data_IF_320598210162
#
_entry.id   IF_320598210162
#
_cell.length_a   1.000
_cell.length_b   1.000
_cell.length_c   1.000
_cell.angle_alpha   90.00
_cell.angle_beta   90.00
_cell.angle_gamma   90.00
#
_symmetry.space_group_name_H-M   'P 1'
#
loop_
_entity.id
_entity.type
_entity.pdbx_description
1 polymer ?
#
# COMPACT_ATOMS: atom_id res chain seq x y z
N UNK A 1 -27.05 0.13 58.54
CA UNK A 1 -26.33 0.33 57.34
C UNK A 1 -27.48 -0.05 56.52
N UNK A 2 -27.59 1.16 55.60
CA UNK A 2 -28.96 1.09 54.26
C UNK A 2 -27.77 0.87 53.08
N UNK A 3 -28.57 -0.11 52.06
CA UNK A 3 -28.25 0.34 51.02
C UNK A 3 -28.19 1.54 50.08
N UNK A 4 -27.03 1.81 49.26
CA UNK A 4 -27.22 3.29 48.56
C UNK A 4 -28.68 3.44 47.15
N UNK A 5 -29.10 4.48 46.83
CA UNK A 5 -30.30 4.23 46.07
C UNK A 5 -29.89 3.90 44.41
N UNK A 6 -30.11 3.21 43.77
CA UNK A 6 -29.77 3.09 42.39
C UNK A 6 -29.83 3.49 41.52
N UNK A 7 -28.95 4.16 40.39
CA UNK A 7 -28.63 4.87 39.37
C UNK A 7 -30.01 4.75 38.22
N UNK A 8 -30.72 5.94 37.95
CA UNK A 8 -31.75 5.92 36.62
C UNK A 8 -31.01 5.32 35.91
N UNK A 9 -32.08 4.43 35.06
CA UNK A 9 -32.11 3.98 33.70
C UNK A 9 -31.96 5.10 32.55
N UNK A 10 -31.07 5.24 31.66
CA UNK A 10 -31.50 6.24 30.22
C UNK A 10 -31.76 5.51 29.25
N UNK A 11 -32.85 5.56 28.93
CA UNK A 11 -33.84 4.65 27.85
C UNK A 11 -33.23 5.82 26.77
N UNK A 12 -32.51 5.05 25.64
CA UNK A 12 -31.72 5.10 24.37
C UNK A 12 -33.13 5.97 23.60
N UNK A 13 -32.91 6.96 22.57
CA UNK A 13 -33.79 7.79 21.89
C UNK A 13 -33.60 7.21 20.48
N UNK A 14 -34.53 6.52 19.56
CA UNK A 14 -34.51 6.02 18.37
C UNK A 14 -33.94 7.19 17.60
N UNK A 15 -33.31 6.88 16.95
CA UNK A 15 -33.26 7.60 15.56
C UNK A 15 -34.23 7.35 14.08
N UNK A 16 -34.70 8.19 14.02
CA UNK A 16 -35.51 8.04 12.84
C UNK A 16 -34.69 7.99 11.40
N UNK A 17 -35.65 6.44 10.86
CA UNK A 17 -34.60 6.35 9.43
C UNK A 17 -35.41 7.29 8.62
N UNK A 18 -34.51 8.59 7.48
CA UNK A 18 -34.75 9.30 6.86
C UNK A 18 -34.95 8.59 5.65
N UNK A 19 -35.95 8.35 4.94
CA UNK A 19 -36.84 7.93 3.57
C UNK A 19 -35.64 7.83 2.47
N UNK A 20 -35.60 6.98 1.86
CA UNK A 20 -34.97 6.99 0.65
C UNK A 20 -36.13 7.65 -0.40
N UNK A 21 -35.27 8.32 -1.10
CA UNK A 21 -35.76 8.71 -2.77
C UNK A 21 -36.65 8.15 -3.55
N UNK A 22 -37.74 7.80 -3.79
CA UNK A 22 -38.41 7.01 -4.79
C UNK A 22 -37.91 8.11 -6.27
N UNK A 23 -37.14 7.24 -7.17
CA UNK A 23 -37.13 7.47 -8.64
C UNK A 23 -38.31 6.92 -9.40
N UNK A 24 -39.17 8.24 -9.99
CA UNK A 24 -39.83 7.73 -10.75
C UNK A 24 -39.13 7.87 -12.14
N UNK A 25 -39.20 6.76 -13.17
CA UNK A 25 -38.50 7.29 -14.31
C UNK A 25 -40.00 7.59 -15.66
N UNK A 26 -39.89 8.12 -16.23
CA UNK A 26 -41.03 8.22 -17.49
C UNK A 26 -40.43 7.74 -18.65
N UNK A 27 -40.99 6.50 -19.21
CA UNK A 27 -41.40 6.67 -20.92
C UNK A 27 -40.98 6.44 -21.86
N UNK A 28 -40.96 5.31 -22.50
CA UNK A 28 -40.05 4.93 -23.95
C UNK A 28 -41.43 5.31 -24.66
N UNK A 29 -42.10 5.75 -25.86
CA UNK A 29 -42.55 5.81 -26.93
C UNK A 29 -41.93 5.03 -27.92
N UNK A 30 -42.31 4.13 -28.79
CA UNK A 30 -41.81 3.43 -30.10
C UNK A 30 -42.03 4.32 -31.24
N UNK A 31 -40.90 3.84 -31.85
CA UNK A 31 -41.36 4.38 -33.00
C UNK A 31 -40.76 3.04 -34.55
N UNK A 32 -41.57 3.26 -35.21
CA UNK A 32 -41.69 2.02 -36.60
C UNK A 32 -40.88 2.12 -37.98
N UNK A 33 -40.08 1.10 -38.21
CA UNK A 33 -40.11 1.08 -39.71
C UNK A 33 -38.52 1.09 -40.12
N UNK A 34 -38.17 -0.23 -39.96
CA UNK A 34 -36.82 -0.50 -40.63
C UNK A 34 -37.20 -0.47 -42.46
N UNK A 35 -36.49 -0.17 -43.35
CA UNK A 35 -36.86 -0.34 -44.70
C UNK A 35 -35.48 -1.48 -44.89
N UNK A 36 -35.78 -2.63 -46.19
CA UNK A 36 -35.18 -3.80 -46.79
C UNK A 36 -33.95 -3.52 -46.97
N UNK A 37 -32.82 -4.49 -46.92
CA UNK A 37 -31.80 -4.05 -47.88
C UNK A 37 -32.07 -4.98 -48.90
N UNK A 38 -31.35 -4.09 -50.20
CA UNK A 38 -31.36 -5.29 -51.30
C UNK A 38 -30.27 -6.04 -51.48
N UNK A 39 -30.29 -6.83 -52.51
CA UNK A 39 -29.22 -8.47 -52.73
C UNK A 39 -27.92 -8.02 -53.33
N UNK A 40 -27.25 -8.68 -52.57
CA UNK A 40 -25.30 -8.47 -53.41
C UNK A 40 -25.86 -8.73 -54.68
N UNK A 41 -24.77 -8.01 -55.77
CA UNK A 41 -24.02 -8.33 -56.94
C UNK A 41 -22.85 -8.39 -56.55
N UNK A 42 -22.05 -9.85 -57.58
CA UNK A 42 -20.55 -9.30 -57.66
C UNK A 42 -19.99 -8.45 -58.56
N UNK A 43 -18.64 -7.99 -58.23
CA UNK A 43 -18.33 -7.46 -59.29
C UNK A 43 -17.43 -5.85 -59.34
N UNK A 44 -16.15 -5.48 -59.68
CA UNK A 44 -15.21 -4.60 -59.96
C UNK A 44 -14.65 -3.83 -58.40
N UNK A 45 -13.17 -4.01 -58.78
CA UNK A 45 -12.22 -3.31 -58.34
C UNK A 45 -11.99 -1.67 -58.43
N UNK A 46 -12.85 -0.09 -57.90
CA UNK A 46 -12.65 0.41 -57.64
C UNK A 46 -11.82 1.23 -56.52
N UNK A 47 -10.96 2.50 -57.03
CA UNK A 47 -9.68 3.15 -56.48
C UNK A 47 -9.94 3.59 -55.12
N UNK A 48 -8.82 4.17 -54.61
CA UNK A 48 -9.18 4.99 -53.56
C UNK A 48 -9.26 6.58 -53.72
N UNK A 49 -10.43 6.69 -53.02
CA UNK A 49 -10.87 8.43 -52.58
C UNK A 49 -10.41 8.89 -51.73
N UNK A 50 -9.51 10.32 -51.89
CA UNK A 50 -9.12 11.46 -51.28
C UNK A 50 -10.37 11.95 -50.14
N UNK A 51 -9.33 11.93 -48.58
CA UNK A 51 -9.86 13.04 -47.22
C UNK A 51 -10.38 14.27 -47.52
N UNK A 52 -12.09 14.14 -47.41
CA UNK A 52 -12.87 15.37 -47.35
C UNK A 52 -12.21 16.57 -46.49
N UNK A 53 -12.00 17.65 -46.84
CA UNK A 53 -11.72 18.85 -46.36
C UNK A 53 -13.01 19.22 -45.06
N UNK A 54 -12.40 19.54 -43.40
CA UNK A 54 -12.99 20.38 -42.62
C UNK A 54 -13.27 21.49 -42.27
N UNK A 55 -14.66 22.00 -42.34
CA UNK A 55 -14.41 23.75 -41.88
C UNK A 55 -14.32 24.04 -40.99
N UNK A 56 -13.81 25.49 -40.85
CA UNK A 56 -13.12 25.63 -39.01
C UNK A 56 -14.43 25.94 -38.70
N UNK A 57 -14.59 25.38 -37.74
CA UNK A 57 -15.30 26.11 -36.38
C UNK A 57 -15.06 26.91 -35.38
N UNK A 58 -15.68 28.48 -35.43
CA UNK A 58 -15.37 29.32 -34.91
C UNK A 58 -15.10 29.11 -33.09
N UNK A 59 -14.27 29.66 -32.30
CA UNK A 59 -14.56 29.56 -31.35
C UNK A 59 -14.50 30.91 -30.64
N UNK A 60 -15.90 30.82 -29.19
CA UNK A 60 -15.62 32.09 -28.96
C UNK A 60 -14.55 32.55 -27.87
N UNK A 61 -14.08 34.10 -28.17
CA UNK A 61 -13.15 34.45 -27.53
C UNK A 61 -13.80 35.04 -26.34
N UNK A 62 -13.41 34.51 -24.67
CA UNK A 62 -13.98 34.59 -23.60
C UNK A 62 -13.28 36.63 -23.10
N UNK A 63 -13.69 37.04 -23.22
CA UNK A 63 -13.19 38.44 -22.73
C UNK A 63 -12.61 38.29 -21.04
N UNK A 64 -11.90 39.13 -21.06
CA UNK A 64 -11.00 39.21 -19.37
C UNK A 64 -11.56 40.22 -19.24
N UNK A 65 -12.19 40.82 -17.65
CA UNK A 65 -12.20 41.43 -17.10
C UNK A 65 -10.50 42.23 -16.54
N UNK A 66 -10.74 43.68 -16.85
CA UNK A 66 -9.70 44.46 -16.24
C UNK A 66 -9.15 44.42 -14.50
N UNK A 67 -8.29 44.23 -14.03
CA UNK A 67 -8.18 45.38 -12.90
C UNK A 67 -8.55 45.20 -11.45
N UNK A 68 -7.28 44.91 -11.05
CA UNK A 68 -7.41 45.18 -9.17
C UNK A 68 -5.89 45.82 -9.12
N UNK A 69 -5.83 46.87 -8.06
CA UNK A 69 -4.93 48.20 -7.69
C UNK A 69 -4.11 47.24 -7.00
N UNK A 70 -2.91 47.36 -7.09
CA UNK A 70 -2.12 47.24 -6.34
C UNK A 70 -1.73 48.43 -5.07
N UNK A 71 -1.52 47.72 -3.96
CA UNK A 71 -1.65 48.13 -2.66
C UNK A 71 -0.54 49.22 -2.10
N UNK A 72 0.35 50.25 -2.08
CA UNK A 72 1.15 50.81 -1.77
C UNK A 72 2.42 50.25 -0.36
N UNK A 73 3.50 50.22 -0.42
CA UNK A 73 4.45 49.95 0.22
C UNK A 73 4.57 50.81 1.77
N UNK A 74 4.44 50.68 2.62
CA UNK A 74 4.44 50.81 4.15
C UNK A 74 5.81 51.23 4.28
N UNK A 75 6.26 52.44 4.31
CA UNK A 75 7.81 52.70 5.00
C UNK A 75 7.65 52.87 6.53
N UNK A 76 8.61 51.96 7.17
CA UNK A 76 8.64 51.43 8.34
C UNK A 76 9.34 53.25 8.87
N UNK A 77 8.61 53.82 9.54
CA UNK A 77 9.27 54.83 10.66
C UNK A 77 9.69 54.38 11.80
N UNK A 78 11.23 54.63 12.03
CA UNK A 78 12.02 54.07 13.69
C UNK A 78 11.07 54.76 14.60
N UNK A 79 11.49 54.04 15.39
CA UNK A 79 11.07 55.05 17.12
C UNK A 79 11.84 54.10 17.86
N UNK A 80 13.02 55.83 18.52
CA UNK A 80 13.59 55.41 19.19
C UNK A 80 13.09 54.64 20.62
N UNK A 81 13.54 53.78 21.48
CA UNK A 81 13.49 53.82 23.09
C UNK A 81 14.25 54.35 23.94
N UNK A 82 13.91 55.16 25.12
CA UNK A 82 15.13 55.13 26.07
C UNK A 82 15.17 54.28 26.72
N UNK A 83 16.42 54.41 27.17
CA UNK A 83 17.40 53.52 27.70
C UNK A 83 16.89 53.16 29.39
N UNK A 84 17.10 51.60 29.71
CA UNK A 84 17.31 51.10 31.01
C UNK A 84 18.77 50.68 30.98
N UNK A 85 19.60 50.93 32.13
CA UNK A 85 21.01 50.59 32.61
C UNK A 85 20.82 48.96 32.99
N UNK A 86 21.76 48.69 32.42
CA UNK A 86 21.61 47.17 33.64
C UNK A 86 23.10 46.82 33.94
N UNK A 87 23.49 46.13 35.04
CA UNK A 87 24.60 46.15 35.88
C UNK A 87 25.56 45.33 35.12
N UNK A 88 26.95 45.94 34.79
CA UNK A 88 27.85 44.82 34.34
C UNK A 88 28.08 43.93 35.32
N UNK A 89 28.17 42.43 34.33
CA UNK A 89 28.96 41.17 35.13
C UNK A 89 29.59 41.05 33.89
N UNK A 90 30.75 40.88 33.76
CA UNK A 90 32.59 40.20 32.90
C UNK A 90 32.17 39.21 31.75
N UNK A 91 32.96 39.72 31.16
CA UNK A 91 33.13 38.85 29.59
C UNK A 91 34.14 37.97 30.41
N UNK A 92 34.66 36.54 29.95
CA UNK A 92 35.35 36.22 29.16
C UNK A 92 35.47 35.58 27.95
N UNK A 93 36.63 36.25 26.74
CA UNK A 93 36.58 36.12 25.31
C UNK A 93 36.17 34.96 24.54
N UNK A 94 35.81 35.48 23.64
CA UNK A 94 35.36 34.35 23.05
C UNK A 94 36.12 34.05 21.81
N UNK A 95 37.11 33.30 21.96
CA UNK A 95 38.02 32.71 20.95
C UNK A 95 37.24 32.45 19.29
N UNK A 96 37.18 32.80 18.18
CA UNK A 96 36.88 32.42 17.10
C UNK A 96 37.28 30.86 16.71
N UNK A 97 36.73 29.78 16.99
CA UNK A 97 37.08 28.13 16.45
C UNK A 97 37.81 28.62 15.27
N UNK A 98 38.79 28.13 14.71
CA UNK A 98 39.58 27.71 13.52
C UNK A 98 38.89 26.86 13.03
N UNK A 99 39.25 26.67 11.77
CA UNK A 99 38.56 25.40 10.81
C UNK A 99 39.29 24.17 10.80
N UNK A 100 38.75 23.36 11.37
CA UNK A 100 39.02 22.05 11.38
C UNK A 100 39.69 21.01 9.93
N UNK A 101 40.83 20.35 10.47
CA UNK A 101 41.32 19.44 9.03
C UNK A 101 40.39 18.40 9.04
N UNK A 102 39.64 17.76 7.59
CA UNK A 102 39.07 16.65 7.39
C UNK A 102 40.72 16.26 7.51
N UNK A 103 40.25 14.90 8.42
CA UNK A 103 40.96 13.39 7.67
C UNK A 103 40.79 12.61 6.74
N UNK A 104 41.41 12.15 5.71
CA UNK A 104 40.75 11.19 4.96
C UNK A 104 41.39 10.16 5.53
N UNK A 105 40.66 8.98 5.79
CA UNK A 105 40.74 7.74 5.95
C UNK A 105 40.32 6.85 5.59
N UNK A 106 41.44 6.10 4.28
CA UNK A 106 41.48 4.92 4.30
C UNK A 106 41.40 3.80 5.05
N UNK A 107 40.33 2.95 5.36
CA UNK A 107 40.09 1.84 5.85
C UNK A 107 39.82 0.63 4.38
N UNK A 108 41.05 0.15 3.98
CA UNK A 108 41.46 -1.09 3.55
C UNK A 108 41.60 -1.76 5.06
N UNK A 109 40.99 -2.77 5.00
CA UNK A 109 40.75 -4.08 6.09
C UNK A 109 40.43 -5.26 5.30
N UNK A 110 41.20 -6.03 5.17
CA UNK A 110 40.92 -7.32 4.44
C UNK A 110 41.47 -8.03 5.83
N UNK A 111 39.93 -9.02 6.13
CA UNK A 111 40.47 -10.08 7.58
C UNK A 111 39.33 -11.26 6.99
N UNK A 112 39.12 -12.01 6.22
CA UNK A 112 40.18 -13.67 6.54
C UNK A 112 39.24 -14.72 7.50
N UNK A 113 38.77 -15.81 6.45
CA UNK A 113 38.63 -16.94 6.67
C UNK A 113 37.38 -17.89 7.68
N UNK A 114 36.49 -18.24 7.30
CA UNK A 114 36.60 -19.95 7.20
C UNK A 114 36.32 -20.53 8.76
N UNK A 115 35.24 -20.72 9.10
CA UNK A 115 34.65 -22.28 9.61
C UNK A 115 33.15 -22.18 10.02
N UNK A 116 32.26 -22.47 9.57
CA UNK A 116 32.21 -24.13 9.99
C UNK A 116 31.50 -24.64 8.90
N UNK A 117 32.07 -25.21 8.03
CA UNK A 117 31.79 -26.97 7.20
C UNK A 117 32.21 -27.73 8.49
N UNK A 118 32.04 -28.20 9.40
CA UNK A 118 32.07 -29.62 9.72
C UNK A 118 30.86 -30.20 11.01
N UNK A 119 30.02 -30.55 10.63
CA UNK A 119 29.13 -31.54 11.25
C UNK A 119 28.72 -32.75 10.10
N UNK A 120 29.52 -33.82 9.60
CA UNK A 120 29.99 -34.43 10.53
C UNK A 120 29.25 -36.17 9.69
N UNK A 121 30.32 -36.52 9.17
CA UNK A 121 29.31 -38.13 8.57
C UNK A 121 30.15 -38.92 9.75
N UNK A 122 28.50 -39.37 10.59
CA UNK A 122 29.15 -40.59 11.05
C UNK A 122 27.35 -41.32 11.47
N UNK A 123 27.27 -42.59 10.44
CA UNK A 123 26.10 -43.42 10.50
C UNK A 123 26.11 -44.06 9.28
N UNK A 124 27.82 -44.99 8.72
CA UNK A 124 27.63 -46.06 8.17
C UNK A 124 26.87 -47.12 8.87
N UNK A 125 26.46 -47.81 9.26
CA UNK A 125 26.07 -49.34 9.59
C UNK A 125 25.05 -49.54 8.54
N UNK A 126 25.90 -49.92 7.16
CA UNK A 126 24.99 -51.08 6.39
C UNK A 126 25.61 -52.33 6.37
N UNK A 127 25.33 -53.49 7.17
CA UNK A 127 25.74 -54.73 7.16
C UNK A 127 25.44 -54.60 5.31
N UNK A 128 26.59 -54.94 5.12
CA UNK A 128 26.74 -56.27 3.70
C UNK A 128 26.11 -57.85 3.96
N UNK A 129 25.13 -58.37 2.73
CA UNK A 129 24.56 -59.71 3.44
C UNK A 129 24.57 -59.78 1.70
N UNK A 130 25.78 -59.73 0.90
CA UNK A 130 25.74 -60.50 0.00
C UNK A 130 25.49 -62.43 -0.28
N UNK A 131 24.16 -62.21 -1.03
CA UNK A 131 24.53 -64.01 -1.52
C UNK A 131 23.42 -64.18 -2.54
N UNK A 132 23.48 -64.47 -3.73
CA UNK A 132 22.94 -65.05 -5.09
C UNK A 132 21.95 -65.53 -5.53
N UNK A 133 21.66 -65.18 -6.63
CA UNK A 133 21.05 -65.79 -7.49
C UNK A 133 19.58 -66.25 -7.49
N UNK A 134 18.58 -65.71 -8.09
CA UNK A 134 16.98 -66.24 -8.38
C UNK A 134 16.03 -65.32 -9.00
N UNK A 135 15.71 -65.96 -10.82
CA UNK A 135 14.92 -65.34 -11.54
C UNK A 135 13.97 -66.11 -11.18
N UNK A 136 12.34 -65.36 -11.14
CA UNK A 136 11.28 -66.14 -11.36
C UNK A 136 10.26 -64.81 -11.02
N UNK A 137 9.59 -65.25 -11.89
CA UNK A 137 7.96 -64.55 -12.37
C UNK A 137 7.13 -65.21 -11.08
N UNK A 138 5.68 -65.15 -10.88
CA UNK A 138 4.94 -65.35 -10.86
C UNK A 138 3.84 -64.57 -9.94
N UNK A 139 2.17 -63.94 -10.51
CA UNK A 139 1.36 -63.38 -9.56
C UNK A 139 0.73 -64.36 -9.10
N UNK A 140 0.45 -63.52 -8.03
CA UNK A 140 -1.09 -64.32 -7.39
C UNK A 140 -1.29 -62.92 -6.12
N UNK A 141 -2.66 -62.09 -6.28
CA UNK A 141 -3.45 -61.99 -6.08
C UNK A 141 -4.11 -62.29 -4.30
N UNK A 142 -4.85 -61.24 -3.57
CA UNK A 142 -5.65 -61.68 -2.83
C UNK A 142 -5.16 -62.30 -1.08
N UNK A 143 -5.47 -61.43 0.09
CA UNK A 143 -7.03 -60.63 0.21
C UNK A 143 -6.59 -60.35 2.05
N UNK A 144 -6.92 -59.70 2.32
CA UNK A 144 -7.84 -59.41 3.98
C UNK A 144 -6.67 -59.76 5.17
N UNK A 145 -6.62 -58.91 5.86
CA UNK A 145 -6.46 -58.54 7.48
C UNK A 145 -6.28 -57.30 7.89
N UNK A 146 -7.79 -57.17 8.79
CA UNK A 146 -7.95 -55.62 9.00
C UNK A 146 -7.06 -55.08 10.01
N UNK A 147 -7.60 -54.44 11.40
CA UNK A 147 -7.34 -53.90 12.42
C UNK A 147 -6.73 -52.65 12.59
N UNK A 148 -7.44 -51.25 13.10
CA UNK A 148 -6.85 -50.53 14.53
C UNK A 148 -5.37 -50.31 14.23
N UNK A 149 -4.76 -48.78 13.81
CA UNK A 149 -3.93 -48.29 14.14
C UNK A 149 -4.30 -46.74 14.26
N UNK A 150 -4.28 -46.12 15.86
CA UNK A 150 -4.72 -45.06 16.53
C UNK A 150 -3.10 -44.69 15.74
N UNK A 151 -3.24 -43.83 14.71
CA UNK A 151 -1.94 -42.87 14.19
C UNK A 151 -1.83 -41.36 14.81
N UNK A 152 -1.40 -41.18 15.80
CA UNK A 152 -0.70 -40.07 16.03
C UNK A 152 0.24 -39.50 14.69
N UNK A 153 -0.52 -39.23 13.67
CA UNK A 153 0.53 -38.68 12.42
C UNK A 153 0.84 -37.20 12.87
N UNK A 154 2.23 -37.16 13.25
CA UNK A 154 2.93 -36.33 12.81
C UNK A 154 2.49 -35.87 11.73
N UNK A 155 1.69 -35.00 11.42
CA UNK A 155 1.03 -33.94 10.37
C UNK A 155 2.27 -33.27 10.18
N UNK A 156 3.50 -33.61 9.51
CA UNK A 156 4.12 -32.44 8.89
C UNK A 156 3.62 -31.25 8.32
N UNK A 157 3.55 -30.39 9.00
CA UNK A 157 2.82 -29.19 8.37
C UNK A 157 2.86 -29.00 7.08
N UNK A 158 2.02 -29.57 6.14
CA UNK A 158 2.18 -29.09 4.86
C UNK A 158 2.49 -27.63 4.85
N UNK A 159 3.42 -26.79 4.40
CA UNK A 159 3.57 -25.56 4.16
C UNK A 159 2.04 -25.08 2.90
N UNK A 160 1.74 -24.44 3.86
CA UNK A 160 0.04 -23.52 3.26
C UNK A 160 0.48 -23.30 1.62
N UNK A 161 -0.62 -23.60 1.15
CA UNK A 161 -0.34 -23.41 -0.22
C UNK A 161 -0.63 -22.12 -0.40
N UNK A 162 0.20 -21.49 -1.12
CA UNK A 162 0.49 -20.08 -1.39
C UNK A 162 -0.92 -19.52 -1.92
N UNK A 163 -1.89 -18.37 -1.53
CA UNK A 163 -2.86 -17.35 -1.63
C UNK A 163 -2.63 -16.93 -3.66
N UNK A 164 -3.59 -17.42 -4.29
CA UNK A 164 -3.58 -16.44 -5.87
C UNK A 164 -3.56 -14.69 -5.46
N UNK A 165 -2.75 -14.03 -6.24
CA UNK A 165 -2.76 -12.99 -6.24
C UNK A 165 -3.97 -12.19 -7.13
N UNK A 166 -4.57 -11.42 -6.16
CA UNK A 166 -5.71 -10.32 -6.76
C UNK A 166 -5.25 -8.98 -7.11
N UNK A 167 -5.49 -8.30 -8.44
CA UNK A 167 -4.84 -7.05 -8.35
C UNK A 167 -5.64 -5.80 -8.71
N UNK A 168 -5.72 -4.78 -8.01
CA UNK A 168 -6.62 -3.47 -7.92
C UNK A 168 -5.59 -2.50 -8.64
N UNK A 169 -5.99 -1.38 -9.68
CA UNK A 169 -5.58 -0.36 -10.53
C UNK A 169 -6.03 0.96 -10.18
N UNK A 170 -4.93 2.01 -9.69
CA UNK A 170 -5.40 3.21 -10.15
C UNK A 170 -6.66 3.50 -8.55
N UNK A 171 -6.39 3.21 -7.53
CA UNK A 171 -6.92 3.07 -5.93
C UNK A 171 -6.41 4.80 -6.03
N UNK A 172 -7.32 5.68 -5.48
CA UNK A 172 -6.80 6.87 -4.82
C UNK A 172 -7.41 6.87 -3.16
N UNK A 173 -5.94 7.44 -2.53
CA UNK A 173 -5.79 7.42 -0.93
C UNK A 173 -6.20 8.47 -0.69
N UNK A 174 -7.43 9.05 -0.27
CA UNK A 174 -7.28 10.36 0.85
C UNK A 174 -6.13 10.45 1.59
N UNK A 175 -6.06 11.67 1.68
CA UNK A 175 -5.04 11.57 3.03
C UNK A 175 -5.92 11.55 3.75
N UNK A 176 -5.05 10.77 5.25
CA UNK A 176 -5.79 10.29 6.16
C UNK A 176 -6.74 9.37 5.70
N UNK A 177 -7.10 8.92 5.23
CA UNK A 177 -7.51 7.40 5.03
C UNK A 177 -6.38 6.12 4.64
N UNK A 178 -7.14 4.96 4.95
CA UNK A 178 -6.79 3.85 5.39
C UNK A 178 -7.30 3.03 4.66
N UNK A 179 -6.24 1.96 4.04
CA UNK A 179 -6.54 0.79 3.30
C UNK A 179 -6.45 -0.31 4.18
N UNK A 180 -8.02 -1.32 4.12
CA UNK A 180 -7.87 -2.81 4.92
C UNK A 180 -7.37 -3.53 3.55
N UNK A 181 -6.34 -4.85 3.40
CA UNK A 181 -5.95 -5.53 2.48
C UNK A 181 -7.44 -6.45 2.15
N UNK A 182 -7.82 -6.35 3.44
CA UNK A 182 -9.24 -7.72 3.64
C UNK A 182 -10.28 -7.69 3.39
N UNK A 183 -10.59 -5.96 2.83
CA UNK A 183 -11.46 -5.74 1.69
C UNK A 183 -11.53 -6.02 0.36
N UNK A 184 -12.85 -6.51 -0.59
CA UNK A 184 -12.50 -6.60 -1.79
C UNK A 184 -13.33 -6.41 -2.92
N UNK A 185 -13.65 -5.07 -3.50
CA UNK A 185 -12.11 -4.32 -3.05
C UNK A 185 -11.99 -3.57 -2.13
N UNK A 186 -10.02 -3.30 -2.12
CA UNK A 186 -9.84 -2.22 -0.70
C UNK A 186 -10.30 -0.91 -1.16
N UNK A 187 -11.26 -0.32 -0.33
CA UNK A 187 -11.71 0.53 -0.37
C UNK A 187 -10.79 1.78 0.50
N UNK A 188 -10.49 3.14 0.16
CA UNK A 188 -9.89 3.66 1.26
C UNK A 188 -11.46 4.47 2.63
N UNK A 189 -10.66 4.05 3.64
CA UNK A 189 -11.85 4.70 4.76
C UNK A 189 -11.09 5.56 5.57
N UNK A 190 -11.94 6.68 6.28
CA UNK A 190 -11.07 7.10 7.60
C UNK A 190 -11.45 6.46 8.52
N UNK A 191 -10.44 6.83 9.52
CA UNK A 191 -10.22 6.14 10.95
C UNK A 191 -10.99 7.39 12.05
N UNK A 192 -11.78 7.36 11.85
CA UNK A 192 -12.93 8.41 13.29
C UNK A 192 -12.14 8.26 14.46
N UNK A 193 -11.85 7.33 15.04
CA UNK A 193 -11.52 7.10 16.67
C UNK A 193 -10.18 7.79 16.62
N UNK A 194 -9.15 7.08 16.12
CA UNK A 194 -7.70 7.77 16.85
C UNK A 194 -7.13 8.00 15.44
N UNK A 195 -7.07 7.95 14.24
CA UNK A 195 -6.51 8.67 13.02
C UNK A 195 -5.67 7.32 12.45
N UNK A 196 -5.52 7.77 11.28
CA UNK A 196 -5.44 6.33 10.50
C UNK A 196 -3.78 5.97 10.80
N UNK A 197 -3.19 6.80 11.48
CA UNK A 197 -1.20 6.10 12.21
C UNK A 197 -1.45 5.30 13.33
N UNK A 198 -3.02 5.29 14.21
CA UNK A 198 -3.79 4.37 15.42
C UNK A 198 -4.72 3.58 15.29
N UNK A 199 -4.87 3.91 14.11
CA UNK A 199 -5.94 2.75 13.87
C UNK A 199 -6.01 1.18 13.40
N UNK A 200 -6.97 0.58 12.62
CA UNK A 200 -6.84 -0.77 12.35
C UNK A 200 -6.30 -0.86 10.64
N UNK A 201 -6.14 -0.02 9.68
CA UNK A 201 -5.73 0.22 8.29
C UNK A 201 -4.38 -0.64 8.33
N UNK A 202 -4.31 -1.48 7.41
CA UNK A 202 -2.87 -2.02 6.88
C UNK A 202 -2.11 -1.13 5.68
N UNK A 203 -2.81 -0.26 5.00
CA UNK A 203 -1.82 0.74 4.56
C UNK A 203 -2.60 2.31 4.52
N UNK A 204 -1.63 3.14 4.94
CA UNK A 204 -2.49 4.32 4.77
C UNK A 204 -1.76 5.35 4.37
N UNK A 205 -2.55 6.41 3.74
CA UNK A 205 -2.08 7.71 3.77
C UNK A 205 -2.22 8.91 4.60
N UNK A 206 -0.86 9.54 5.66
CA UNK A 206 -1.14 10.35 6.28
C UNK A 206 -0.50 12.04 5.92
N UNK A 207 -1.32 12.85 6.32
CA UNK A 207 -1.24 14.33 6.40
C UNK A 207 -1.25 14.98 7.54
N UNK A 208 -0.15 15.84 7.86
CA UNK A 208 -0.19 16.47 9.26
C UNK A 208 -0.41 18.15 8.67
N UNK A 209 -1.61 18.44 9.25
CA UNK A 209 -2.15 19.93 8.65
C UNK A 209 -1.48 21.20 9.22
N UNK A 210 -0.66 20.95 10.04
CA UNK A 210 -0.01 21.75 10.76
C UNK A 210 1.37 22.18 10.12
N UNK A 211 1.97 21.11 10.12
CA UNK A 211 3.60 21.32 9.09
C UNK A 211 3.03 20.89 7.60
N UNK A 212 2.32 20.13 7.20
CA UNK A 212 2.11 19.55 6.34
C UNK A 212 2.93 18.34 5.63
N UNK A 213 3.44 17.63 6.45
CA UNK A 213 4.23 16.39 6.42
C UNK A 213 3.06 15.31 5.78
N UNK A 214 3.36 14.57 4.73
CA UNK A 214 2.88 13.66 4.16
C UNK A 214 3.88 12.59 4.04
N UNK A 215 3.16 11.25 4.18
CA UNK A 215 3.80 9.93 4.52
C UNK A 215 2.71 8.83 3.96
N UNK A 216 3.33 7.61 4.03
CA UNK A 216 2.34 6.45 3.80
C UNK A 216 3.04 5.85 5.22
N UNK A 217 2.01 4.74 5.68
CA UNK A 217 2.42 4.10 6.46
C UNK A 217 1.45 2.51 6.97
N UNK A 218 1.72 1.70 8.00
CA UNK A 218 0.98 0.78 7.97
C UNK A 218 0.36 0.45 9.95
N UNK A 219 -0.34 0.44 10.78
CA UNK A 219 -0.79 0.56 12.14
C UNK A 219 -0.05 -0.49 12.66
N UNK A 220 0.26 -1.52 12.49
CA UNK A 220 1.25 -2.57 12.72
C UNK A 220 2.77 -2.57 12.36
N UNK A 221 3.12 -1.62 11.63
CA UNK A 221 4.74 -1.16 11.49
C UNK A 221 4.74 -2.29 10.73
N UNK A 222 4.47 -2.85 9.69
CA UNK A 222 5.06 -3.92 9.04
C UNK A 222 5.00 -3.00 6.91
N UNK A 223 5.26 -2.11 7.04
CA UNK A 223 5.77 -2.21 5.35
C UNK A 223 6.80 -1.44 5.37
N UNK A 224 7.62 -1.67 3.77
CA UNK A 224 8.89 -1.51 3.45
C UNK A 224 9.16 -1.04 1.64
N UNK A 225 9.52 0.06 1.66
CA UNK A 225 10.23 0.62 0.41
C UNK A 225 10.86 -1.08 -0.54
N UNK A 226 10.38 -1.29 -1.58
CA UNK A 226 11.78 -2.36 -2.01
C UNK A 226 12.92 -1.36 -2.92
N UNK A 227 13.61 -2.26 -3.15
CA UNK A 227 15.13 -1.32 -3.67
C UNK A 227 14.44 -1.45 -5.51
N UNK A 228 14.97 -0.54 -6.16
CA UNK A 228 14.30 -0.38 -7.57
C UNK A 228 14.88 -1.46 -8.45
N UNK A 229 15.55 -2.14 -8.18
CA UNK A 229 16.23 -3.74 -8.62
C UNK A 229 15.13 -4.73 -8.45
N UNK A 230 14.51 -4.89 -7.21
CA UNK A 230 14.02 -6.20 -6.78
C UNK A 230 12.53 -5.70 -7.19
N UNK A 231 11.12 -6.65 -7.51
CA UNK A 231 10.00 -6.77 -8.42
C UNK A 231 9.61 -7.73 -6.71
N UNK A 232 8.37 -6.76 -6.76
CA UNK A 232 7.39 -6.96 -5.64
C UNK A 232 6.62 -8.31 -5.92
N UNK A 233 6.66 -9.47 -5.08
CA UNK A 233 5.77 -10.26 -5.18
C UNK A 233 5.67 -10.94 -4.08
N UNK A 234 4.97 -12.28 -3.66
CA UNK A 234 4.66 -12.65 -2.59
C UNK A 234 5.89 -12.83 -1.67
N UNK A 235 6.78 -14.12 -2.24
CA UNK A 235 8.07 -14.45 -1.98
C UNK A 235 9.09 -13.37 -1.74
N UNK A 236 9.37 -12.15 -2.81
CA UNK A 236 9.84 -11.16 -1.82
C UNK A 236 9.64 -10.52 -0.61
N UNK A 237 7.88 -9.75 -0.53
CA UNK A 237 7.48 -9.70 0.63
C UNK A 237 7.73 -10.44 1.96
N UNK A 238 7.50 -11.81 1.44
CA UNK A 238 7.79 -12.86 2.91
C UNK A 238 9.44 -12.96 3.33
N UNK A 239 10.48 -12.27 2.43
CA UNK A 239 12.00 -12.77 2.75
C UNK A 239 12.31 -11.02 3.29
N UNK A 240 11.74 -10.22 2.91
CA UNK A 240 12.08 -8.99 3.57
C UNK A 240 11.92 -8.86 5.49
N UNK A 241 12.32 -8.44 5.73
CA UNK A 241 12.84 -8.08 7.25
C UNK A 241 12.66 -6.60 7.93
N UNK A 242 13.59 -5.81 6.47
CA UNK A 242 13.53 -4.32 6.63
C UNK A 242 12.23 -3.55 6.99
N UNK A 243 11.61 -3.84 7.34
CA UNK A 243 9.74 -2.75 7.92
C UNK A 243 10.30 -1.71 8.73
N UNK A 244 9.83 -0.53 8.41
CA UNK A 244 9.20 0.40 9.24
C UNK A 244 7.87 0.77 9.19
N UNK A 245 7.35 1.15 10.14
CA UNK A 245 5.83 1.77 10.39
C UNK A 245 5.20 3.14 9.32
N UNK A 246 6.85 3.94 8.72
CA UNK A 246 6.24 4.79 7.76
C UNK A 246 7.33 5.14 6.95
N UNK A 247 6.52 5.63 6.03
CA UNK A 247 8.07 6.38 4.75
C UNK A 247 7.30 7.53 4.23
N UNK A 248 8.17 7.84 4.65
CA UNK A 248 7.93 9.75 4.23
C UNK A 248 7.47 9.69 2.12
N UNK A 249 6.60 10.79 2.25
CA UNK A 249 5.95 10.12 0.71
C UNK A 249 7.23 11.26 -0.42
N UNK A 250 8.43 12.06 0.14
CA UNK A 250 9.48 12.21 -0.54
C UNK A 250 10.03 11.09 -1.16
N UNK A 251 9.91 10.29 -0.32
CA UNK A 251 11.30 9.15 -0.95
C UNK A 251 10.47 7.86 -1.66
N UNK A 252 9.59 8.27 -2.17
CA UNK A 252 8.69 7.21 -3.03
C UNK A 252 8.74 8.20 -4.38
N UNK A 253 9.20 7.39 -5.02
CA UNK A 253 8.88 8.18 -6.66
C UNK A 253 7.74 6.82 -6.97
N UNK A 254 7.66 7.38 -8.86
CA UNK A 254 6.23 6.54 -9.31
C UNK A 254 6.90 5.45 -10.07
N UNK A 255 6.21 4.61 -9.46
CA UNK A 255 6.56 2.66 -9.56
C UNK A 255 7.30 2.61 -8.57
N UNK A 256 7.65 2.88 -7.29
CA UNK A 256 7.76 2.71 -6.17
C UNK A 256 7.30 1.79 -5.49
N UNK A 257 7.78 -0.14 -5.42
CA UNK A 257 6.95 -0.67 -4.73
C UNK A 257 7.16 -0.95 -3.30
N UNK A 258 5.77 -1.26 -2.62
CA UNK A 258 6.12 -1.13 -1.01
C UNK A 258 5.36 -2.40 -0.31
N UNK A 259 6.29 -3.45 0.23
CA UNK A 259 5.62 -4.53 0.51
C UNK A 259 5.19 -4.21 1.84
N UNK A 260 3.86 -4.47 2.17
CA UNK A 260 3.03 -4.42 3.44
C UNK A 260 2.23 -5.35 3.94
N UNK A 261 2.49 -5.77 5.02
CA UNK A 261 2.22 -7.39 5.63
C UNK A 261 1.04 -6.65 6.92
N UNK A 262 -0.27 -7.27 6.65
CA UNK A 262 -1.59 -7.00 7.61
C UNK A 262 -1.14 -7.67 8.95
N UNK A 263 -1.88 -7.24 10.23
CA UNK A 263 -1.87 -8.66 11.27
C UNK A 263 -2.48 -9.74 11.08
N UNK A 264 -3.87 -9.70 10.05
CA UNK A 264 -4.49 -10.11 9.45
C UNK A 264 -4.01 -11.43 8.99
N UNK A 265 -2.66 -11.41 8.45
CA UNK A 265 -1.72 -12.70 7.74
C UNK A 265 -1.98 -12.59 6.07
N UNK A 266 -2.68 -10.99 5.92
CA UNK A 266 -2.73 -11.00 4.38
C UNK A 266 -1.29 -10.00 4.21
N UNK A 267 -0.77 -10.40 2.65
CA UNK A 267 0.58 -9.88 2.10
C UNK A 267 0.09 -9.00 0.86
N UNK A 268 0.28 -7.84 0.74
CA UNK A 268 0.17 -6.61 -0.40
C UNK A 268 1.44 -6.59 -1.00
N UNK A 269 1.41 -5.84 -2.27
CA UNK A 269 2.02 -5.08 -2.87
C UNK A 269 1.58 -4.04 -3.14
N UNK A 270 2.41 -2.78 -2.87
CA UNK A 270 1.89 -1.37 -3.30
C UNK A 270 2.79 -0.81 -4.09
N UNK A 271 1.79 -0.12 -5.55
CA UNK A 271 2.47 0.36 -6.47
C UNK A 271 2.68 2.00 -6.60
N UNK A 272 3.23 2.89 -5.79
CA UNK A 272 3.29 4.28 -5.33
C UNK A 272 2.84 4.70 -7.03
N UNK A 273 1.94 5.63 -7.54
CA UNK A 273 1.50 6.02 -9.01
C UNK A 273 2.25 7.36 -8.98
N UNK A 274 1.92 8.25 -7.63
CA UNK A 274 1.70 9.63 -7.93
C UNK A 274 1.14 10.18 -6.69
N UNK A 275 1.00 11.14 -6.06
CA UNK A 275 -0.01 12.48 -5.36
C UNK A 275 -0.79 13.66 -6.21
N UNK A 276 -2.04 13.89 -5.95
CA UNK A 276 -2.61 14.94 -6.54
C UNK A 276 -1.82 16.06 -6.60
N UNK A 277 -2.17 17.07 -7.17
CA UNK A 277 -2.06 18.24 -8.13
C UNK A 277 -1.70 19.23 -6.81
N UNK A 278 -0.87 20.38 -6.63
CA UNK A 278 -0.89 21.19 -5.89
C UNK A 278 -2.65 22.06 -5.94
N UNK A 279 -2.99 22.03 -6.34
CA UNK A 279 -4.00 22.91 -6.78
C UNK A 279 -5.65 21.49 -6.82
N UNK A 280 -5.50 20.68 -6.42
CA UNK A 280 -6.37 20.12 -6.32
C UNK A 280 -6.97 19.45 -4.82
N UNK A 281 -8.49 20.23 -5.24
CA UNK A 281 -8.91 20.52 -3.41
C UNK A 281 -9.09 19.24 -2.63
N UNK A 282 -9.09 17.89 -3.06
CA UNK A 282 -8.70 16.90 -2.42
C UNK A 282 -6.92 16.41 -2.31
N UNK A 283 -6.63 16.22 -1.32
CA UNK A 283 -4.95 15.70 -1.36
C UNK A 283 -5.20 13.78 -1.36
N UNK A 284 -4.68 13.40 -2.12
CA UNK A 284 -4.78 12.29 -2.41
C UNK A 284 -3.30 10.94 -2.89
N UNK A 285 -3.22 10.25 -2.87
CA UNK A 285 -2.21 9.15 -3.59
C UNK A 285 -3.02 8.45 -4.45
N UNK A 286 -2.22 8.18 -5.86
CA UNK A 286 -3.07 6.59 -6.39
C UNK A 286 -1.58 6.08 -6.59
N UNK A 287 -2.45 4.43 -6.15
CA UNK A 287 -1.30 3.61 -5.84
C UNK A 287 -2.20 2.26 -7.05
N UNK A 288 -1.64 0.72 -6.86
CA UNK A 288 -1.94 -0.41 -7.49
C UNK A 288 -1.78 -0.95 -6.72
N UNK A 289 -3.15 -1.96 -6.08
CA UNK A 289 -2.30 -2.78 -5.14
C UNK A 289 -2.61 -4.39 -5.89
N UNK A 290 -1.18 -5.48 -5.29
CA UNK A 290 -1.65 -6.83 -5.51
C UNK A 290 -1.73 -7.35 -4.07
N UNK A 291 -2.71 -7.89 -3.99
CA UNK A 291 -3.14 -8.59 -2.54
C UNK A 291 -3.11 -10.69 -2.48
N UNK A 292 -2.27 -10.61 -1.61
CA UNK A 292 -1.77 -12.26 -1.48
C UNK A 292 -2.98 -12.93 0.10
N UNK A 293 -4.43 -12.54 -0.16
CA UNK A 293 -5.11 -12.98 0.99
C UNK A 293 -4.41 -13.99 1.96
N UNK A 294 -4.84 -14.87 3.17
CA UNK A 294 -3.91 -15.69 4.29
C UNK A 294 -3.12 -16.06 3.66
N UNK A 295 -1.78 -15.42 3.24
CA UNK A 295 -0.39 -15.64 3.22
C UNK A 295 0.48 -16.08 3.82
N UNK A 296 -0.01 -15.63 5.26
CA UNK A 296 0.82 -16.06 6.84
C UNK A 296 -0.41 -16.05 7.70
N UNK A 297 -0.01 -16.63 8.50
CA UNK A 297 -0.38 -16.71 9.66
C UNK A 297 -1.00 -15.59 10.64
N UNK A 298 -2.13 -15.18 11.03
CA UNK A 298 -2.66 -13.90 11.76
C UNK A 298 -2.07 -13.14 12.87
N UNK A 299 -1.35 -12.78 12.74
CA UNK A 299 -0.39 -12.07 14.09
C UNK A 299 -1.58 -12.02 15.62
N UNK A 300 -1.50 -12.88 16.38
CA UNK A 300 -1.80 -12.66 17.55
C UNK A 300 -1.84 -10.94 18.60
N UNK A 301 -2.92 -10.42 18.99
CA UNK A 301 -3.12 -9.52 19.76
C UNK A 301 -2.14 -9.40 21.66
#
# INVERSE_FOLDING_TARGET
>A
PTPPPGSPHHTPTGYAVAAAPTQTGPGTPGGPGAPAAPPLTPGVPGTPGAPGTVPPGHWPQHTHPQGYPTPPPQRQSGFAQPGFQQPGWGRPGFQPAGPRPKRTGLIVGASVFAALIVLGLIGKLVPDDSDKTGKGDRATSSSDGGSSGSGSGDKARQKPVDPRPVSYKGIDVTANYALKLADHPPRPVEDEDSGVSYGKGDFYFYRDDLFGDERVGSANGKLVVLKNSQKGSLEVCRQETRFTEKIELEQLTSGSQICVLSKAGHIGVVTYRGKSGPNDPSRYITIDVTVWRNAEEAQES
#
